data_IF_338847482293
#
_entry.id   IF_338847482293
#
_cell.length_a   1.000
_cell.length_b   1.000
_cell.length_c   1.000
_cell.angle_alpha   90.00
_cell.angle_beta   90.00
_cell.angle_gamma   90.00
#
_symmetry.space_group_name_H-M   'P 1'
#
loop_
_entity.id
_entity.type
_entity.pdbx_description
1 polymer ?
#
# COMPACT_ATOMS: atom_id res chain seq x y z
N UNK A 1 -3.93 -20.17 14.85
CA UNK A 1 -4.26 -19.01 13.56
C UNK A 1 -3.47 -17.65 14.34
N UNK A 2 -3.72 -17.07 15.40
CA UNK A 2 -3.42 -16.07 15.88
C UNK A 2 -1.56 -15.37 15.98
N UNK A 3 -0.76 -16.75 16.19
CA UNK A 3 0.42 -16.73 16.03
C UNK A 3 0.97 -16.07 14.89
N UNK A 4 0.42 -16.34 13.56
CA UNK A 4 1.29 -16.54 12.26
C UNK A 4 0.29 -16.10 11.22
N UNK A 5 -0.79 -15.25 11.45
CA UNK A 5 -1.58 -14.52 10.76
C UNK A 5 -0.65 -13.15 10.37
N UNK A 6 -0.07 -12.41 11.78
CA UNK A 6 -0.04 -11.08 11.26
C UNK A 6 1.61 -11.34 10.18
N UNK A 7 2.18 -12.50 10.77
CA UNK A 7 3.49 -12.42 10.05
C UNK A 7 3.43 -12.75 8.17
N UNK A 8 2.29 -13.42 8.19
CA UNK A 8 1.41 -14.02 6.80
C UNK A 8 1.62 -12.78 6.30
N UNK A 9 0.43 -11.89 6.57
CA UNK A 9 -0.30 -10.79 5.88
C UNK A 9 0.74 -10.22 5.77
N UNK A 10 2.19 -9.49 6.77
CA UNK A 10 3.17 -8.99 6.97
C UNK A 10 4.06 -9.23 4.84
N UNK A 11 3.99 -10.63 5.41
CA UNK A 11 4.89 -11.12 4.01
C UNK A 11 4.27 -11.03 3.25
N UNK A 12 2.90 -11.42 2.98
CA UNK A 12 1.77 -11.27 1.53
C UNK A 12 1.84 -9.65 0.81
N UNK A 13 1.46 -8.83 1.89
CA UNK A 13 1.88 -7.30 1.48
C UNK A 13 2.89 -6.94 1.29
N UNK A 14 4.18 -7.26 1.70
CA UNK A 14 5.26 -7.14 0.94
C UNK A 14 5.53 -7.84 -0.12
N UNK A 15 5.06 -8.99 -0.76
CA UNK A 15 5.14 -9.61 -1.98
C UNK A 15 4.36 -8.90 -2.89
N UNK A 16 2.92 -8.53 -2.61
CA UNK A 16 2.67 -7.76 -3.34
C UNK A 16 3.62 -6.42 -3.78
N UNK A 17 4.03 -5.37 -3.09
CA UNK A 17 4.18 -4.36 -3.14
C UNK A 17 5.66 -4.33 -3.78
N UNK A 18 6.61 -5.47 -3.57
CA UNK A 18 7.77 -5.51 -4.11
C UNK A 18 7.69 -6.02 -5.47
N UNK A 19 6.55 -6.71 -5.48
CA UNK A 19 6.14 -7.73 -7.68
C UNK A 19 5.91 -6.54 -7.80
N UNK A 20 4.74 -5.55 -7.70
CA UNK A 20 4.39 -4.54 -8.43
C UNK A 20 5.75 -3.82 -8.73
N UNK A 21 6.44 -3.47 -8.03
CA UNK A 21 7.34 -2.17 -8.08
C UNK A 21 8.48 -2.30 -9.25
N UNK A 22 8.65 -3.84 -9.26
CA UNK A 22 9.77 -4.47 -9.62
C UNK A 22 9.21 -4.42 -11.40
N UNK A 23 8.07 -4.47 -11.75
CA UNK A 23 7.59 -4.72 -12.87
C UNK A 23 7.09 -3.24 -13.34
N UNK A 24 7.02 -1.99 -12.83
CA UNK A 24 7.15 -0.81 -13.03
C UNK A 24 8.50 0.16 -13.47
N UNK A 25 9.83 -0.70 -13.54
CA UNK A 25 10.89 -0.67 -13.85
C UNK A 25 10.94 -0.87 -15.92
N UNK A 26 9.95 -1.32 -16.19
CA UNK A 26 9.51 -2.00 -17.81
C UNK A 26 8.46 -1.32 -17.90
N UNK A 27 8.31 -0.27 -18.91
CA UNK A 27 7.00 0.55 -19.38
C UNK A 27 6.14 -0.59 -19.80
N UNK A 28 4.96 0.02 -20.00
CA UNK A 28 4.02 -0.69 -20.22
C UNK A 28 3.50 -1.93 -19.92
N UNK A 29 4.09 -2.41 -18.34
CA UNK A 29 3.45 -4.16 -17.86
C UNK A 29 2.93 -3.64 -16.84
N UNK A 30 2.39 -2.40 -16.43
CA UNK A 30 2.06 -1.96 -15.18
C UNK A 30 0.35 -1.43 -15.58
N UNK A 31 -0.51 -1.68 -15.33
CA UNK A 31 -1.92 -1.18 -15.88
C UNK A 31 -1.77 -0.27 -15.41
N UNK A 32 -1.46 0.54 -13.80
CA UNK A 32 -1.46 1.56 -12.90
C UNK A 32 -0.65 2.50 -13.31
N UNK A 33 0.23 2.53 -13.86
CA UNK A 33 1.89 2.95 -14.21
C UNK A 33 1.51 4.44 -14.43
N UNK A 34 0.37 4.21 -15.70
CA UNK A 34 0.11 5.75 -15.94
C UNK A 34 -0.31 6.42 -15.79
N UNK A 35 -1.17 6.03 -14.79
CA UNK A 35 -2.30 6.73 -14.07
C UNK A 35 -1.42 6.93 -12.84
N UNK A 36 -0.91 6.14 -12.28
CA UNK A 36 0.07 6.88 -11.01
C UNK A 36 1.12 8.08 -11.48
N UNK A 37 1.68 7.99 -12.65
CA UNK A 37 2.80 9.15 -13.31
C UNK A 37 2.28 10.10 -13.54
N UNK A 38 1.09 10.24 -14.26
CA UNK A 38 0.14 11.39 -14.05
C UNK A 38 -0.58 11.72 -13.31
N UNK A 39 -0.67 11.22 -12.07
CA UNK A 39 -0.99 11.49 -11.02
C UNK A 39 0.28 12.70 -10.15
N UNK A 40 1.51 12.27 -10.12
CA UNK A 40 2.19 12.58 -9.14
C UNK A 40 2.88 13.97 -10.93
N UNK A 41 2.39 13.94 -11.90
CA UNK A 41 2.65 14.97 -12.52
C UNK A 41 1.63 16.06 -12.47
N UNK A 42 0.38 16.08 -12.35
CA UNK A 42 -0.82 16.62 -11.77
C UNK A 42 -0.54 17.30 -10.17
N UNK A 43 -0.31 16.62 -9.11
CA UNK A 43 0.46 17.23 -7.99
C UNK A 43 1.48 18.08 -7.99
N UNK A 44 2.88 17.87 -9.18
CA UNK A 44 3.67 18.65 -9.08
C UNK A 44 3.69 19.78 -10.17
N UNK A 45 2.24 19.69 -10.78
CA UNK A 45 2.41 21.35 -11.67
C UNK A 45 3.43 21.00 -12.38
N UNK A 46 3.55 19.25 -13.50
CA UNK A 46 4.11 19.42 -14.25
C UNK A 46 5.45 19.39 -14.43
N UNK A 47 6.01 19.70 -13.25
CA UNK A 47 7.72 19.80 -13.07
C UNK A 47 8.21 18.22 -13.17
N UNK A 48 6.93 17.48 -12.20
CA UNK A 48 8.02 15.67 -12.33
C UNK A 48 7.24 15.08 -13.56
N UNK A 49 8.07 14.65 -14.23
CA UNK A 49 7.88 13.63 -15.99
C UNK A 49 7.59 12.22 -15.40
N UNK A 50 7.19 11.63 -16.02
CA UNK A 50 7.48 10.47 -15.90
C UNK A 50 8.32 9.50 -15.80
N UNK A 51 9.43 10.12 -16.71
CA UNK A 51 10.83 9.25 -16.72
C UNK A 51 11.63 9.35 -15.55
N UNK A 52 11.47 10.49 -14.23
CA UNK A 52 11.55 10.44 -12.89
C UNK A 52 10.80 9.81 -12.23
N UNK A 53 9.34 10.21 -12.61
CA UNK A 53 8.38 9.43 -11.33
C UNK A 53 8.33 7.82 -11.26
N UNK A 54 7.96 7.33 -12.55
CA UNK A 54 8.37 5.91 -12.55
C UNK A 54 9.45 5.39 -11.43
N UNK A 55 10.45 5.48 -11.87
CA UNK A 55 11.69 4.88 -11.16
C UNK A 55 11.67 4.65 -9.83
N UNK A 56 11.41 6.35 -9.30
CA UNK A 56 11.08 6.54 -8.06
C UNK A 56 10.07 5.91 -7.28
N UNK A 57 8.83 6.00 -8.08
CA UNK A 57 7.72 4.75 -7.69
C UNK A 57 7.90 3.80 -7.56
N UNK A 58 8.30 2.95 -8.60
CA UNK A 58 9.38 1.51 -8.30
C UNK A 58 9.75 1.47 -7.18
N UNK A 59 10.93 1.95 -6.97
CA UNK A 59 11.90 1.76 -6.12
C UNK A 59 11.47 1.76 -4.95
N UNK A 60 10.30 3.09 -4.77
CA UNK A 60 9.38 3.11 -3.10
C UNK A 60 9.05 1.77 -3.28
N UNK A 61 8.01 1.36 -3.82
CA UNK A 61 7.43 0.03 -3.71
C UNK A 61 8.23 -0.81 -3.31
N UNK A 62 9.13 -1.24 -4.21
CA UNK A 62 10.51 -2.52 -3.38
C UNK A 62 11.14 -2.07 -2.29
N UNK A 63 11.52 -1.07 -2.08
CA UNK A 63 11.78 -0.66 -0.55
C UNK A 63 10.52 -1.09 0.66
N UNK A 64 9.28 -0.68 0.06
CA UNK A 64 8.39 -0.68 1.44
C UNK A 64 8.15 -2.45 1.10
N UNK A 65 7.81 -3.10 -0.01
CA UNK A 65 8.23 -4.66 -0.30
C UNK A 65 9.26 -5.48 0.88
N UNK A 66 10.38 -4.82 0.72
CA UNK A 66 11.34 -5.66 1.05
C UNK A 66 11.40 -5.45 2.69
N UNK A 67 11.23 -4.03 2.79
CA UNK A 67 10.85 -3.30 4.30
C UNK A 67 9.74 -4.69 4.98
N UNK A 68 8.72 -4.74 4.57
CA UNK A 68 7.95 -5.18 5.08
C UNK A 68 8.39 -7.12 4.94
N UNK A 69 8.92 -7.50 3.74
CA UNK A 69 9.29 -9.06 3.72
C UNK A 69 10.15 -9.19 4.95
N UNK A 70 11.21 -8.59 5.36
CA UNK A 70 12.50 -8.63 5.84
C UNK A 70 11.98 -8.27 7.51
N UNK A 71 11.04 -7.17 8.01
CA UNK A 71 10.62 -6.99 9.05
C UNK A 71 11.77 -5.75 9.17
N UNK A 72 12.78 -5.35 8.75
CA UNK A 72 13.64 -4.07 9.33
C UNK A 72 13.02 -2.69 8.82
N UNK A 73 13.18 -2.18 9.62
CA UNK A 73 12.66 -0.26 9.90
C UNK A 73 11.21 -0.54 9.68
N UNK A 74 10.47 -1.31 10.37
CA UNK A 74 9.00 -1.68 10.32
C UNK A 74 8.08 -0.04 10.52
N UNK A 75 8.49 0.83 11.70
CA UNK A 75 8.18 2.61 11.67
C UNK A 75 8.40 2.94 10.50
N UNK A 76 9.59 2.97 9.32
CA UNK A 76 9.68 3.73 8.20
C UNK A 76 9.41 3.04 7.14
N UNK A 77 9.15 1.83 6.83
CA UNK A 77 8.11 1.21 6.09
C UNK A 77 6.78 0.92 6.30
N UNK A 78 6.15 1.13 7.30
CA UNK A 78 4.88 1.21 7.17
C UNK A 78 4.54 3.20 7.02
N UNK A 79 5.56 3.98 7.42
CA UNK A 79 5.53 5.43 7.04
C UNK A 79 5.36 5.88 5.49
N UNK A 80 6.16 5.08 5.10
CA UNK A 80 6.08 5.13 3.82
C UNK A 80 5.14 4.64 2.92
N UNK A 81 4.42 3.13 3.33
CA UNK A 81 3.40 2.68 2.88
C UNK A 81 2.00 3.50 3.16
N UNK A 82 2.17 4.37 4.39
CA UNK A 82 0.79 5.19 4.73
C UNK A 82 1.12 6.76 3.55
N UNK A 83 2.29 7.21 3.25
CA UNK A 83 2.69 8.09 2.45
C UNK A 83 2.20 7.40 0.97
N UNK A 84 2.07 6.24 0.23
CA UNK A 84 1.99 5.99 -0.93
C UNK A 84 0.35 5.69 -0.73
N UNK A 85 0.29 5.26 -0.02
CA UNK A 85 -1.94 5.07 0.07
C UNK A 85 -2.33 6.22 -0.03
N UNK A 86 -1.74 7.78 0.30
CA UNK A 86 -2.25 8.66 0.06
C UNK A 86 -2.40 9.49 -1.29
N UNK A 87 -1.09 9.04 -1.71
CA UNK A 87 -0.90 9.19 -3.40
C UNK A 87 -2.01 8.08 -4.44
N UNK A 88 -2.34 7.06 -3.97
CA UNK A 88 -3.18 5.79 -4.73
C UNK A 88 -4.51 6.39 -5.01
N UNK A 89 -5.16 7.24 -3.65
CA UNK A 89 -6.44 7.87 -3.49
C UNK A 89 -6.94 8.96 -4.52
N UNK A 90 -5.55 9.86 -4.61
CA UNK A 90 -6.02 11.02 -5.34
C UNK A 90 -6.43 11.02 -6.43
N UNK A 91 -6.34 9.74 -7.75
CA UNK A 91 -6.69 9.47 -8.64
C UNK A 91 -8.34 9.38 -8.72
N UNK A 92 -8.58 9.47 -7.64
CA UNK A 92 -10.28 9.06 -7.66
C UNK A 92 -10.94 10.44 -7.82
N UNK A 93 -10.16 11.67 -7.20
CA UNK A 93 -10.66 12.77 -7.29
C UNK A 93 -10.04 13.74 -8.22
N UNK A 94 -8.80 13.50 -8.74
CA UNK A 94 -8.02 14.60 -9.50
C UNK A 94 -8.72 13.78 -11.53
N UNK A 95 -8.93 11.98 -11.29
CA UNK A 95 -8.97 12.11 -12.67
C UNK A 95 -10.50 10.94 -12.32
N UNK A 96 -11.83 11.92 -12.07
CA UNK A 96 -12.93 10.78 -12.34
C UNK A 96 -13.11 10.11 -13.60
N UNK A 97 -12.93 10.76 -14.55
CA UNK A 97 -13.55 9.74 -16.00
C UNK A 97 -12.76 8.69 -15.94
N UNK A 98 -11.70 8.50 -15.14
CA UNK A 98 -10.56 7.23 -15.67
C UNK A 98 -10.75 6.12 -14.46
N UNK A 99 -11.12 6.68 -13.53
CA UNK A 99 -11.15 5.89 -12.26
C UNK A 99 -13.23 5.61 -12.15
N UNK A 100 -14.24 6.60 -12.53
CA UNK A 100 -15.58 6.03 -12.21
C UNK A 100 -16.28 5.97 -14.07
N UNK A 101 -17.08 4.81 -14.16
CA UNK A 101 -17.98 5.00 -15.53
C UNK A 101 -19.59 5.40 -14.56
N UNK A 102 -19.64 5.61 -13.58
CA UNK A 102 -20.57 6.48 -12.75
C UNK A 102 -20.39 7.45 -11.51
N UNK A 103 -19.21 8.18 -11.57
CA UNK A 103 -19.01 9.41 -10.50
C UNK A 103 -20.32 9.44 -10.02
N UNK A 104 -20.25 9.09 -8.04
CA UNK A 104 -19.51 8.18 -7.18
C UNK A 104 -19.86 7.30 -6.90
N UNK A 105 -20.74 6.07 -7.83
CA UNK A 105 -21.51 4.98 -7.49
C UNK A 105 -20.75 3.28 -8.05
N UNK A 106 -20.73 3.86 -9.04
CA UNK A 106 -20.09 2.95 -9.97
C UNK A 106 -17.83 2.90 -10.77
N UNK A 107 -17.28 2.43 -9.96
CA UNK A 107 -15.78 2.32 -10.47
C UNK A 107 -15.57 1.70 -11.36
N UNK A 108 -14.62 2.23 -12.88
CA UNK A 108 -13.65 1.78 -13.45
C UNK A 108 -12.57 0.19 -12.88
N UNK A 109 -12.35 -0.32 -13.52
CA UNK A 109 -11.12 -1.74 -12.90
C UNK A 109 -10.14 -0.79 -12.08
N UNK A 110 -9.75 0.65 -12.56
CA UNK A 110 -8.37 0.99 -11.93
C UNK A 110 -9.11 1.88 -10.66
N UNK A 111 -10.35 2.56 -10.60
CA UNK A 111 -10.78 2.83 -9.75
C UNK A 111 -11.45 1.49 -8.69
N UNK A 112 -11.69 0.00 -8.92
CA UNK A 112 -11.88 -0.70 -8.16
C UNK A 112 -10.55 -1.35 -7.59
N UNK A 113 -9.54 -1.36 -8.19
CA UNK A 113 -8.11 -1.69 -7.73
C UNK A 113 -7.93 -0.32 -6.83
N UNK A 114 -8.13 0.73 -6.36
CA UNK A 114 -7.77 2.05 -6.05
C UNK A 114 -8.85 1.64 -4.41
N UNK A 115 -9.92 1.56 -4.78
CA UNK A 115 -10.62 1.54 -3.56
C UNK A 115 -10.17 0.23 -2.68
N UNK A 116 -9.62 -0.76 -3.82
CA UNK A 116 -9.00 -2.56 -2.29
C UNK A 116 -8.05 -1.71 -1.93
N UNK A 117 -7.29 -1.05 -2.13
CA UNK A 117 -6.24 -0.44 -1.22
C UNK A 117 -6.54 -0.23 0.47
N UNK A 118 -7.68 0.32 0.61
CA UNK A 118 -8.29 0.12 1.79
C UNK A 118 -7.67 -1.16 2.63
N UNK A 119 -8.08 -2.27 2.15
CA UNK A 119 -7.75 -3.34 2.40
C UNK A 119 -5.92 -3.75 3.32
N UNK A 120 -5.20 -2.77 2.37
CA UNK A 120 -3.96 -2.81 2.25
C UNK A 120 -3.89 -1.51 3.47
N UNK A 121 -4.13 -0.49 3.37
CA UNK A 121 -4.05 0.17 4.78
C UNK A 121 -4.55 -0.24 6.48
N UNK A 122 -5.47 -0.81 5.87
CA UNK A 122 -6.22 -1.66 7.51
C UNK A 122 -4.73 -3.00 7.80
N UNK A 123 -4.14 -3.24 7.09
CA UNK A 123 -3.69 -4.28 7.19
C UNK A 123 -2.18 -3.28 7.40
N UNK A 124 -1.57 -2.31 7.05
CA UNK A 124 -0.71 -1.74 7.64
C UNK A 124 -1.28 -1.41 9.33
N UNK A 125 -1.93 -0.64 9.52
CA UNK A 125 -2.30 -0.33 10.60
C UNK A 125 -2.54 -1.85 11.84
N UNK A 126 -3.08 -3.01 11.45
CA UNK A 126 -2.69 -4.30 12.06
C UNK A 126 -1.26 -4.99 12.70
N UNK A 127 -0.59 -4.24 11.21
CA UNK A 127 1.01 -5.20 11.36
C UNK A 127 1.57 -3.75 12.39
N UNK A 128 1.06 -2.75 12.03
CA UNK A 128 1.86 -1.70 12.86
C UNK A 128 1.77 -2.11 14.42
N UNK A 129 -0.02 -2.20 14.62
CA UNK A 129 0.44 -2.58 15.85
C UNK A 129 0.85 -3.72 16.86
N UNK A 130 1.23 -4.50 16.21
CA UNK A 130 2.31 -5.40 16.56
C UNK A 130 3.75 -4.81 16.58
N UNK A 131 4.13 -3.82 16.19
CA UNK A 131 5.41 -3.38 16.10
C UNK A 131 5.98 -3.04 17.17
N UNK A 132 4.96 -2.57 17.85
CA UNK A 132 5.22 -1.83 19.58
C UNK A 132 5.47 -3.44 20.56
N UNK A 133 5.49 -4.78 20.18
CA UNK A 133 5.73 -5.75 21.01
C UNK A 133 4.08 -6.23 21.42
N UNK A 134 3.65 -5.69 20.41
CA UNK A 134 1.94 -5.80 21.18
C UNK A 134 2.22 -7.97 20.81
N UNK A 135 1.62 -8.40 21.62
CA UNK A 135 1.25 -9.52 21.25
C UNK A 135 -0.28 -9.65 20.65
N UNK A 136 -0.70 -10.79 19.69
CA UNK A 136 -2.22 -11.33 19.63
C UNK A 136 -2.32 -12.73 20.92
N UNK A 137 -2.92 -11.90 21.33
CA UNK A 137 -3.39 -12.88 22.08
C UNK A 137 -5.09 -13.66 22.40
N UNK A 138 -4.95 -14.97 22.22
CA UNK A 138 -6.25 -15.62 21.08
C UNK A 138 -7.18 -16.80 22.60
N UNK A 139 -6.29 -16.88 23.64
CA UNK A 139 -6.39 -17.47 25.14
C UNK A 139 -7.30 -17.18 26.02
N UNK A 140 -8.44 -16.38 26.01
CA UNK A 140 -9.28 -16.25 27.17
C UNK A 140 -8.79 -16.50 28.34
N UNK A 141 -8.39 -17.77 28.93
CA UNK A 141 -7.78 -17.18 30.08
C UNK A 141 -6.85 -16.30 30.71
N UNK A 142 -5.61 -16.34 29.84
CA UNK A 142 -4.68 -15.44 29.77
C UNK A 142 -5.26 -14.01 29.79
N UNK A 143 -5.87 -13.58 29.41
CA UNK A 143 -6.83 -12.18 29.44
C UNK A 143 -7.51 -12.03 30.59
N UNK A 144 -7.50 -13.01 31.74
CA UNK A 144 -7.89 -12.77 33.29
C UNK A 144 -6.93 -11.84 33.83
N UNK A 145 -5.75 -12.75 33.92
CA UNK A 145 -5.11 -12.87 34.78
C UNK A 145 -4.40 -11.39 34.50
N UNK A 146 -4.65 -10.65 33.18
CA UNK A 146 -4.12 -9.20 32.94
C UNK A 146 -4.48 -8.17 33.78
N UNK A 147 -6.03 -8.73 34.34
CA UNK A 147 -6.98 -7.30 34.52
C UNK A 147 -6.88 -6.95 36.48
N UNK A 148 -6.11 -8.39 36.96
CA UNK A 148 -5.83 -8.26 38.56
C UNK A 148 -4.61 -7.37 38.17
#
# INVERSE_FOLDING_TARGET
>A
MAKNGVTLLRISVGIVFFWFGVLKFVPGLSPADELATRTISALTFGIVRPEISRPVLASWECLIGLGLITGLFMRATLLLLFVQMMGTITPLVLFPHETWTVFPIVPTLEGQYILKNMVLITAAIVIGATVRGGKLVDDPALLKNQKQ
#
